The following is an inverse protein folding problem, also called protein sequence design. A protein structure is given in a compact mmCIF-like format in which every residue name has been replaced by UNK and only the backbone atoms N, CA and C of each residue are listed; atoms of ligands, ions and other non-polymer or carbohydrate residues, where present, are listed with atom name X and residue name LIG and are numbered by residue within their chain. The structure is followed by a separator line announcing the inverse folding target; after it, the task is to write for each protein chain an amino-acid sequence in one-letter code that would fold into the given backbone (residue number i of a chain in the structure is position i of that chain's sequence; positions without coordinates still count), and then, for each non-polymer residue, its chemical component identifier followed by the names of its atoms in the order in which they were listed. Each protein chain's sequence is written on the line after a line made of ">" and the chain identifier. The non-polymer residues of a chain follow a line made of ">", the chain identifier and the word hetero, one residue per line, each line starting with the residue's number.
data_IF_839836109450
#
_entry.id   IF_839836109450
#
_cell.length_a   1.000
_cell.length_b   1.000
_cell.length_c   1.000
_cell.angle_alpha   90.00
_cell.angle_beta   90.00
_cell.angle_gamma   90.00
#
_symmetry.space_group_name_H-M   'P 1'
#
loop_
_entity.id
_entity.type
_entity.pdbx_description
1 polymer ?
#
# COMPACT_ATOMS: atom_id res chain seq x y z
N UNK A 1 -7.75 -2.03 8.64
CA UNK A 1 -7.42 -1.15 7.16
C UNK A 1 -5.57 -0.78 7.80
N UNK A 2 -5.44 0.45 9.41
CA UNK A 2 -4.39 0.89 9.85
C UNK A 2 -3.29 0.26 9.87
N UNK A 3 -3.13 -1.06 10.13
CA UNK A 3 -1.78 -1.86 9.88
C UNK A 3 -1.38 -1.99 8.51
N UNK A 4 -1.91 -2.37 7.55
CA UNK A 4 -1.67 -2.62 5.95
C UNK A 4 -1.47 -0.61 5.72
N UNK A 5 -1.78 -0.05 5.83
CA UNK A 5 -1.36 1.98 5.84
C UNK A 5 0.45 2.06 6.37
N UNK A 6 -0.03 1.45 7.72
CA UNK A 6 1.32 1.80 8.38
C UNK A 6 2.23 1.11 7.88
N UNK A 7 2.13 -0.25 7.39
CA UNK A 7 3.28 -0.85 6.41
C UNK A 7 3.91 -0.61 4.90
N UNK A 8 2.61 -0.11 4.16
CA UNK A 8 2.71 0.41 3.08
C UNK A 8 3.73 1.70 3.11
N UNK A 9 3.04 2.77 4.04
CA UNK A 9 3.62 3.86 4.53
C UNK A 9 5.56 3.82 4.91
N UNK A 10 5.88 2.77 5.63
CA UNK A 10 7.25 2.50 5.81
C UNK A 10 8.04 2.05 5.00
N UNK A 11 7.52 1.49 3.45
CA UNK A 11 8.64 0.44 2.52
C UNK A 11 8.15 1.92 1.43
N UNK A 12 7.29 2.82 1.73
CA UNK A 12 7.93 4.20 0.73
C UNK A 12 9.07 5.07 1.18
N UNK A 13 10.17 4.86 -0.21
CA UNK A 13 11.53 5.44 0.09
C UNK A 13 11.64 6.59 0.26
N UNK A 14 10.16 7.80 0.50
CA UNK A 14 10.64 8.82 0.49
C UNK A 14 11.54 9.07 2.16
N UNK A 15 11.06 8.08 3.09
CA UNK A 15 12.05 7.95 3.98
C UNK A 15 12.91 7.04 4.07
N UNK A 16 13.57 6.30 2.92
CA UNK A 16 14.48 5.17 3.52
C UNK A 16 15.99 6.32 2.96
N UNK A 17 16.10 7.26 2.38
CA UNK A 17 17.40 8.26 2.77
C UNK A 17 17.58 8.14 3.93
N UNK A 18 16.60 8.63 5.04
CA UNK A 18 17.25 9.16 6.60
C UNK A 18 16.88 7.43 7.55
N UNK A 19 15.85 6.66 7.17
CA UNK A 19 16.03 5.78 7.67
C UNK A 19 17.10 4.03 7.08
N UNK A 20 17.94 4.56 5.83
CA UNK A 20 18.66 3.44 6.17
C UNK A 20 19.96 3.97 6.77
N UNK A 21 19.99 5.01 7.75
CA UNK A 21 21.16 5.28 8.85
C UNK A 21 20.86 4.93 10.36
N UNK A 22 19.24 4.39 10.41
CA UNK A 22 18.73 4.16 11.46
C UNK A 22 18.45 2.68 11.59
N UNK A 23 19.45 2.11 12.55
CA UNK A 23 19.47 0.59 12.52
C UNK A 23 18.28 -0.33 13.33
N UNK A 24 16.98 -0.01 12.65
CA UNK A 24 16.34 -0.65 13.62
C UNK A 24 16.03 -1.77 12.90
N UNK A 25 16.09 -2.85 13.22
CA UNK A 25 15.31 -4.31 13.83
C UNK A 25 14.14 -3.86 11.96
N UNK A 26 13.95 -4.50 11.03
CA UNK A 26 12.38 -4.53 10.21
C UNK A 26 12.10 -5.68 10.96
N UNK A 27 10.88 -5.90 11.42
CA UNK A 27 10.54 -7.08 12.02
C UNK A 27 9.60 -7.65 10.52
N UNK A 28 9.79 -9.32 10.82
CA UNK A 28 9.21 -10.16 9.47
C UNK A 28 7.53 -9.19 9.08
N UNK A 29 7.09 -8.98 10.21
CA UNK A 29 5.90 -8.41 10.36
C UNK A 29 5.26 -7.08 8.93
N UNK A 30 6.27 -6.24 8.67
CA UNK A 30 6.36 -5.46 7.69
C UNK A 30 6.54 -6.01 6.56
N UNK A 31 6.93 -7.20 6.24
CA UNK A 31 7.36 -7.89 5.01
C UNK A 31 5.74 -8.99 4.88
N UNK A 32 5.47 -9.66 5.96
CA UNK A 32 4.43 -10.46 5.98
C UNK A 32 2.91 -10.13 5.48
N UNK A 33 2.61 -8.80 6.50
CA UNK A 33 1.25 -8.11 6.02
C UNK A 33 0.99 -7.99 4.38
N UNK A 34 1.20 -7.52 3.55
CA UNK A 34 1.70 -6.77 2.49
C UNK A 34 1.09 -8.42 1.19
N UNK A 35 1.98 -9.41 1.58
CA UNK A 35 2.22 -10.38 1.00
C UNK A 35 1.33 -11.26 0.77
N UNK A 36 0.43 -11.34 2.38
CA UNK A 36 -0.31 -12.39 2.47
C UNK A 36 -2.15 -11.30 2.11
N UNK A 37 -1.75 -9.89 2.16
CA UNK A 37 -3.22 -9.47 1.77
C UNK A 37 -3.26 -9.50 -0.08
N UNK A 38 -1.80 -9.03 -0.33
CA UNK A 38 -2.01 -8.62 -2.10
C UNK A 38 -2.01 -10.37 -2.42
N UNK A 39 -1.35 -11.50 -2.09
CA UNK A 39 -1.50 -12.74 -2.24
C UNK A 39 -3.03 -12.84 -2.40
N UNK A 40 -3.68 -12.45 -1.03
CA UNK A 40 -5.14 -13.52 -0.80
C UNK A 40 -6.06 -12.83 -2.08
N UNK A 41 -5.74 -11.28 -2.16
CA UNK A 41 -6.21 -9.89 -3.11
C UNK A 41 -6.09 -11.31 -4.51
N UNK A 42 -5.16 -11.42 -5.13
CA UNK A 42 -4.85 -12.39 -6.05
C UNK A 42 -5.62 -13.82 -6.38
N UNK A 43 -5.69 -14.24 -5.08
CA UNK A 43 -6.28 -15.55 -4.72
C UNK A 43 -8.09 -15.64 -5.21
N UNK A 44 -8.88 -14.08 -4.74
CA UNK A 44 -9.99 -13.41 -5.35
C UNK A 44 -9.82 -12.87 -7.14
N UNK A 45 -9.19 -13.10 -7.40
CA UNK A 45 -9.05 -12.67 -8.46
C UNK A 45 -9.03 -13.64 -9.89
N UNK A 46 -8.65 -14.94 -9.43
CA UNK A 46 -8.81 -16.03 -9.35
C UNK A 46 -10.36 -16.77 -9.45
N UNK A 47 -10.73 -16.58 -8.40
CA UNK A 47 -12.45 -16.70 -8.32
C UNK A 47 -13.37 -15.94 -9.04
N UNK A 48 -12.97 -14.43 -9.64
CA UNK A 48 -13.51 -13.47 -10.12
C UNK A 48 -13.23 -13.87 -11.43
N UNK A 49 -12.35 -14.69 -11.75
CA UNK A 49 -11.93 -14.88 -13.10
C UNK A 49 -13.14 -15.38 -13.90
N UNK A 50 -13.24 -15.01 -15.72
CA UNK A 50 -14.01 -15.26 -16.55
C UNK A 50 -13.74 -16.99 -17.02
N UNK A 51 -14.23 -17.97 -17.24
CA UNK A 51 -13.60 -18.98 -17.81
C UNK A 51 -13.79 -19.10 -19.18
N UNK A 52 -13.05 -19.43 -20.35
CA UNK A 52 -12.55 -19.19 -21.49
C UNK A 52 -11.98 -20.20 -22.50
N UNK A 53 -12.69 -21.39 -23.16
CA UNK A 53 -11.91 -22.71 -23.77
C UNK A 53 -11.10 -23.11 -22.68
N UNK A 54 -12.20 -23.55 -21.01
CA UNK A 54 -10.83 -24.16 -20.66
C UNK A 54 -9.92 -23.61 -19.65
N UNK A 55 -9.84 -21.99 -20.13
CA UNK A 55 -8.69 -21.41 -19.00
C UNK A 55 -9.97 -20.46 -18.51
N UNK A 56 -8.72 -19.27 -17.45
CA UNK A 56 -9.61 -18.51 -16.45
C UNK A 56 -9.27 -16.81 -17.00
N UNK A 57 -9.84 -15.81 -18.16
CA UNK A 57 -9.24 -14.47 -17.91
C UNK A 57 -9.40 -14.10 -16.61
N UNK A 58 -8.62 -13.22 -15.85
CA UNK A 58 -8.42 -13.18 -14.46
C UNK A 58 -7.92 -12.16 -14.39
N UNK A 59 -7.89 -10.96 -13.18
CA UNK A 59 -7.16 -9.81 -12.52
C UNK A 59 -5.90 -10.40 -11.89
N UNK A 60 -5.98 -11.49 -11.58
CA UNK A 60 -5.02 -12.06 -10.27
C UNK A 60 -3.19 -11.34 -10.57
N UNK A 61 -2.82 -11.09 -11.50
CA UNK A 61 -1.97 -10.31 -12.15
C UNK A 61 -1.85 -8.97 -10.83
N UNK A 62 -2.96 -8.54 -10.99
CA UNK A 62 -2.77 -7.20 -10.73
C UNK A 62 -2.42 -7.01 -9.18
N UNK A 63 -3.17 -7.37 -7.84
CA UNK A 63 -2.33 -7.34 -6.99
C UNK A 63 -1.50 -7.49 -6.66
N UNK A 64 -0.79 -8.53 -7.60
CA UNK A 64 0.85 -9.36 -7.37
C UNK A 64 1.60 -8.62 -8.07
N UNK A 65 1.32 -7.66 -8.95
CA UNK A 65 2.14 -6.80 -9.69
C UNK A 65 2.38 -5.92 -8.55
N UNK A 66 1.33 -4.60 -8.49
CA UNK A 66 1.49 -3.90 -7.46
C UNK A 66 2.10 -4.24 -5.94
N UNK A 67 1.91 -5.17 -5.55
CA UNK A 67 2.47 -5.94 -4.17
C UNK A 67 4.45 -5.73 -4.86
N UNK A 68 4.65 -6.32 -5.44
CA UNK A 68 5.90 -6.04 -6.33
C UNK A 68 6.50 -4.69 -6.81
N UNK A 69 5.99 -3.82 -7.38
CA UNK A 69 6.13 -2.23 -7.67
C UNK A 69 6.51 -1.93 -6.17
N UNK A 70 5.11 -1.76 -5.41
CA UNK A 70 5.25 -1.34 -3.76
C UNK A 70 6.60 -1.83 -3.17
N UNK A 71 6.08 -2.68 -3.12
CA UNK A 71 6.96 -3.74 -1.63
C UNK A 71 8.10 -4.52 -1.83
N UNK A 72 8.90 -4.12 -3.16
CA UNK A 72 10.16 -4.72 -3.78
C UNK A 72 9.58 -6.02 -4.50
N UNK A 73 11.10 -6.78 -4.73
CA UNK A 73 11.38 -8.13 -4.91
C UNK A 73 10.62 -9.30 -4.38
N UNK A 74 11.19 -8.93 -3.10
CA UNK A 74 11.04 -10.06 -2.06
C UNK A 74 9.18 -9.92 -1.59
N UNK A 75 8.63 -9.07 -1.40
CA UNK A 75 7.33 -8.89 -1.37
C UNK A 75 6.29 -9.24 -2.68
N UNK A 76 6.86 -9.20 -3.67
CA UNK A 76 5.86 -9.82 -5.31
C UNK A 76 6.27 -10.99 -5.15
N UNK A 77 7.42 -11.40 -5.20
CA UNK A 77 7.63 -12.81 -5.37
C UNK A 77 6.87 -13.76 -4.15
N UNK A 78 7.10 -13.75 -2.83
CA UNK A 78 5.77 -14.11 -2.39
C UNK A 78 4.39 -13.78 -2.47
N UNK A 79 3.86 -12.99 -2.69
CA UNK A 79 2.83 -13.07 -3.56
C UNK A 79 2.44 -13.66 -4.57
N UNK A 80 3.64 -13.68 -5.54
CA UNK A 80 2.92 -14.69 -6.59
C UNK A 80 3.00 -15.76 -6.29
N UNK A 81 4.31 -16.50 -5.42
CA UNK A 81 3.70 -17.80 -4.76
C UNK A 81 2.38 -18.32 -4.52
N UNK A 82 1.80 -17.52 -3.97
CA UNK A 82 0.31 -17.48 -2.88
C UNK A 82 -0.60 -17.89 -3.72
N UNK A 83 -0.55 -16.78 -4.78
CA UNK A 83 -1.79 -16.58 -5.83
C UNK A 83 -1.28 -17.61 -7.06
N UNK A 84 -0.43 -17.95 -7.40
CA UNK A 84 -0.05 -18.68 -8.29
C UNK A 84 0.03 -20.29 -7.93
N UNK A 85 0.28 -20.49 -6.83
CA UNK A 85 0.54 -22.00 -6.32
C UNK A 85 -0.82 -22.30 -6.15
N UNK A 86 -2.18 -21.02 -5.52
CA UNK A 86 -3.74 -21.35 -5.70
C UNK A 86 -3.92 -21.74 -7.17
N UNK A 87 -3.85 -20.85 -8.05
CA UNK A 87 -4.38 -20.82 -8.92
C UNK A 87 -3.78 -22.48 -9.36
N UNK A 88 -2.44 -23.61 -9.25
CA UNK A 88 -2.07 -24.14 -9.92
C UNK A 88 -3.01 -25.27 -9.16
N UNK A 89 -3.49 -25.47 -7.51
CA UNK A 89 -3.65 -25.89 -6.75
C UNK A 89 -6.13 -26.38 -7.71
N UNK A 90 -5.84 -25.05 -7.48
CA UNK A 90 -7.54 -24.83 -7.94
C UNK A 90 -8.00 -25.25 -9.42
N UNK A 91 -7.21 -26.22 -10.10
CA UNK A 91 -7.70 -26.51 -11.21
C UNK A 91 -6.19 -27.19 -11.82
N UNK A 92 -6.16 -28.32 -10.78
CA UNK A 92 -4.88 -29.50 -10.87
C UNK A 92 -5.14 -30.52 -12.70
N UNK A 93 -4.47 -29.90 -12.89
CA UNK A 93 -4.09 -30.58 -14.27
C UNK A 93 -4.67 -29.74 -15.68
N UNK A 94 -5.38 -28.60 -15.67
CA UNK A 94 -5.88 -27.97 -16.35
C UNK A 94 -5.05 -27.53 -17.37
N UNK A 95 -4.85 -26.89 -19.04
CA UNK A 95 -3.79 -26.98 -19.53
C UNK A 95 -2.87 -25.42 -19.12
N UNK A 96 -3.01 -24.42 -18.92
CA UNK A 96 -2.63 -23.53 -18.76
C UNK A 96 -2.27 -23.22 -16.86
N UNK A 97 -2.59 -24.03 -16.00
CA UNK A 97 -2.45 -24.20 -13.95
C UNK A 97 -0.97 -23.85 -14.38
N UNK A 98 -0.24 -24.50 -14.55
CA UNK A 98 1.37 -24.12 -14.66
C UNK A 98 1.95 -23.04 -15.12
N UNK A 99 1.65 -22.84 -16.36
CA UNK A 99 1.88 -21.60 -17.35
C UNK A 99 1.58 -20.24 -16.51
N UNK A 100 0.26 -20.47 -15.64
CA UNK A 100 -0.22 -19.04 -14.91
C UNK A 100 0.68 -18.74 -13.78
N UNK A 101 1.06 -20.20 -12.77
CA UNK A 101 1.60 -20.29 -12.06
C UNK A 101 2.96 -19.67 -11.89
N UNK A 102 3.65 -19.91 -13.28
CA UNK A 102 5.12 -19.17 -13.14
C UNK A 102 4.79 -17.75 -13.93
N UNK A 103 4.08 -17.63 -14.58
CA UNK A 103 3.73 -15.99 -15.16
C UNK A 103 3.31 -15.11 -13.88
N UNK A 104 2.55 -15.60 -13.31
CA UNK A 104 2.37 -15.06 -11.99
C UNK A 104 3.10 -14.10 -10.74
N UNK A 105 4.20 -15.73 -10.83
CA UNK A 105 5.47 -15.15 -9.52
C UNK A 105 6.30 -14.38 -10.39
N UNK A 106 6.61 -14.67 -11.88
CA UNK A 106 7.57 -13.65 -12.87
C UNK A 106 7.23 -12.24 -12.77
N UNK A 107 5.50 -12.02 -13.11
CA UNK A 107 5.34 -10.83 -12.94
C UNK A 107 5.48 -9.90 -11.73
N UNK A 108 5.16 -10.53 -10.48
CA UNK A 108 5.27 -10.16 -9.06
C UNK A 108 7.14 -9.69 -9.40
N UNK A 109 7.86 -10.75 -9.70
CA UNK A 109 9.28 -10.53 -9.47
C UNK A 109 9.96 -9.34 -10.44
N UNK A 110 8.72 -9.48 -11.44
CA UNK A 110 9.58 -8.30 -12.74
C UNK A 110 9.27 -6.96 -11.84
N UNK A 111 7.88 -6.94 -11.47
CA UNK A 111 7.81 -5.56 -10.89
C UNK A 111 8.38 -5.03 -9.71
N UNK A 112 9.04 -6.25 -8.77
CA UNK A 112 9.61 -5.97 -7.63
C UNK A 112 10.99 -5.42 -8.28
N UNK A 113 11.37 -5.65 -9.33
CA UNK A 113 12.74 -5.52 -9.61
C UNK A 113 12.91 -3.91 -10.40
N UNK A 114 11.53 -3.87 -10.75
CA UNK A 114 11.16 -2.25 -11.82
C UNK A 114 11.04 -1.58 -10.25
N UNK A 115 10.76 -1.77 -9.18
CA UNK A 115 10.18 -1.05 -7.90
C UNK A 115 11.22 0.51 -7.83
N UNK A 116 12.76 -0.01 -7.61
CA UNK A 116 13.50 1.65 -7.69
C UNK A 116 13.40 2.07 -8.43
N UNK A 117 13.11 2.01 -10.03
CA UNK A 117 13.15 2.84 -10.65
C UNK A 117 11.61 3.53 -11.27
N UNK A 118 10.42 2.91 -10.30
CA UNK A 118 9.43 3.62 -10.43
C UNK A 118 9.37 4.82 -9.22
N UNK A 119 9.81 4.57 -8.24
CA UNK A 119 10.05 5.24 -7.16
C UNK A 119 10.78 6.59 -8.30
N UNK A 120 11.66 6.57 -8.87
CA UNK A 120 12.39 7.32 -9.27
C UNK A 120 11.24 8.10 -10.28
N UNK A 121 10.68 7.62 -11.12
CA UNK A 121 9.45 8.25 -12.00
C UNK A 121 8.67 9.53 -11.42
N UNK A 122 8.60 10.39 -12.16
CA UNK A 122 7.83 11.48 -12.36
C UNK A 122 6.39 11.14 -12.27
N UNK A 123 6.16 10.37 -13.17
CA UNK A 123 4.32 10.09 -13.64
C UNK A 123 4.27 8.59 -13.24
N UNK A 124 3.89 8.16 -11.87
CA UNK A 124 4.01 7.01 -11.29
C UNK A 124 3.05 5.93 -12.22
N UNK A 125 1.48 6.91 -12.19
CA UNK A 125 0.65 6.11 -12.87
C UNK A 125 1.24 5.90 -14.49
N UNK A 126 1.74 6.25 -14.94
CA UNK A 126 1.61 6.01 -16.55
C UNK A 126 3.34 4.89 -16.31
N UNK A 127 4.00 5.22 -15.67
CA UNK A 127 5.17 4.02 -15.15
C UNK A 127 4.41 2.26 -14.91
N UNK A 128 3.17 2.78 -14.16
CA UNK A 128 2.90 1.53 -13.27
C UNK A 128 2.07 0.99 -14.54
N UNK A 129 1.25 1.70 -15.73
CA UNK A 129 0.59 1.45 -16.89
C UNK A 129 0.92 0.22 -17.54
N UNK A 130 2.59 1.07 -18.42
CA UNK A 130 3.49 0.25 -19.14
C UNK A 130 4.43 -0.45 -18.95
N UNK A 131 5.06 -0.86 -17.29
CA UNK A 131 5.25 -1.80 -16.73
C UNK A 131 4.38 -3.12 -16.67
N UNK A 132 2.92 -2.64 -16.40
CA UNK A 132 2.15 -3.49 -16.45
C UNK A 132 2.00 -4.18 -17.81
N UNK A 133 1.32 -3.34 -18.85
CA UNK A 133 1.73 -3.98 -20.37
C UNK A 133 2.90 -4.50 -20.59
N UNK A 134 3.78 -4.56 -20.49
CA UNK A 134 4.72 -5.64 -20.52
C UNK A 134 5.03 -6.88 -19.95
N UNK A 135 4.49 -6.70 -18.69
CA UNK A 135 4.18 -7.84 -17.53
C UNK A 135 2.87 -8.81 -18.33
N UNK A 136 1.69 -8.21 -18.74
CA UNK A 136 0.87 -9.03 -19.31
C UNK A 136 1.37 -9.74 -20.67
N UNK A 137 1.99 -9.13 -21.87
CA UNK A 137 2.99 -9.58 -23.10
C UNK A 137 3.71 -10.46 -22.26
N UNK A 138 4.65 -10.67 -21.10
CA UNK A 138 5.16 -11.30 -20.85
C UNK A 138 4.65 -12.82 -20.25
N UNK A 139 3.30 -12.22 -19.74
CA UNK A 139 2.57 -13.39 -19.19
C UNK A 139 1.85 -14.28 -20.19
N UNK A 140 1.56 -13.58 -21.69
CA UNK A 140 1.07 -14.32 -23.22
C UNK A 140 2.45 -15.04 -23.29
N UNK A 141 3.59 -15.01 -23.26
CA UNK A 141 4.59 -15.19 -24.12
C UNK A 141 4.75 -16.33 -23.34
N UNK A 142 4.88 -16.82 -22.03
CA UNK A 142 4.97 -18.01 -20.92
C UNK A 142 3.71 -18.86 -21.34
N UNK A 143 2.63 -18.30 -21.01
CA UNK A 143 1.51 -19.20 -22.07
C UNK A 143 1.68 -19.56 -23.43
N UNK A 144 2.27 -18.85 -23.98
CA UNK A 144 2.58 -19.63 -25.73
C UNK A 144 3.65 -20.91 -25.44
N UNK A 145 4.61 -20.66 -24.51
CA UNK A 145 6.11 -21.55 -24.31
C UNK A 145 5.81 -22.27 -23.78
N UNK A 146 4.80 -22.99 -22.60
CA UNK A 146 4.82 -23.67 -21.30
C UNK A 146 3.25 -24.64 -21.47
N UNK A 147 2.47 -23.89 -21.65
CA UNK A 147 1.26 -24.13 -21.94
C UNK A 147 1.04 -25.69 -22.93
N UNK A 148 0.56 -26.78 -22.97
CA UNK A 148 0.40 -27.87 -23.86
C UNK A 148 -1.15 -28.08 -23.69
N UNK A 149 -1.81 -28.74 -25.27
CA UNK A 149 -1.29 -28.14 -26.42
C UNK A 149 -0.62 -27.02 -26.75
N UNK A 150 0.00 -26.62 -27.69
CA UNK A 150 -0.03 -25.40 -28.36
C UNK A 150 -1.07 -24.77 -29.22
N UNK A 151 -1.80 -25.53 -29.90
CA UNK A 151 -3.02 -25.12 -30.59
C UNK A 151 -4.29 -24.12 -29.61
N UNK A 152 -4.42 -24.98 -28.62
CA UNK A 152 -5.40 -24.49 -27.33
C UNK A 152 -4.87 -23.27 -26.81
N UNK A 153 -3.55 -23.07 -26.66
CA UNK A 153 -3.01 -22.24 -25.82
C UNK A 153 -2.99 -20.93 -26.90
N UNK A 154 -2.41 -20.96 -28.19
CA UNK A 154 -2.84 -20.38 -29.18
C UNK A 154 -3.88 -19.46 -29.66
N UNK A 155 -4.88 -20.02 -29.57
CA UNK A 155 -6.69 -19.83 -29.81
C UNK A 155 -6.75 -19.18 -28.46
N UNK A 156 -6.52 -19.90 -27.05
CA UNK A 156 -6.60 -18.72 -26.05
C UNK A 156 -6.14 -17.61 -26.20
N UNK A 157 -4.57 -17.58 -26.39
CA UNK A 157 -4.04 -16.18 -26.31
C UNK A 157 -4.67 -14.78 -27.26
N UNK A 158 -5.23 -15.52 -28.56
CA UNK A 158 -6.08 -14.65 -29.48
C UNK A 158 -7.45 -13.99 -28.57
N UNK A 159 -8.11 -14.55 -28.04
CA UNK A 159 -9.08 -14.57 -27.15
C UNK A 159 -8.96 -13.63 -26.29
N UNK A 160 -7.69 -13.74 -25.35
CA UNK A 160 -7.59 -12.96 -23.78
C UNK A 160 -6.49 -12.16 -23.67
N UNK A 161 -5.60 -11.99 -25.18
CA UNK A 161 -4.84 -11.13 -24.77
C UNK A 161 -5.36 -9.31 -24.96
N UNK A 162 -5.42 -9.40 -25.73
CA UNK A 162 -6.29 -7.58 -25.84
C UNK A 162 -7.15 -7.37 -24.77
N UNK A 163 -7.77 -7.88 -24.01
CA UNK A 163 -8.60 -7.44 -23.32
C UNK A 163 -7.89 -7.55 -21.99
N UNK A 164 -7.22 -8.56 -21.49
CA UNK A 164 -6.76 -8.77 -20.45
C UNK A 164 -5.52 -8.17 -20.29
N UNK A 165 -4.37 -7.94 -21.08
CA UNK A 165 -3.82 -6.91 -21.15
C UNK A 165 -4.01 -5.63 -21.28
N UNK A 166 -4.93 -4.85 -21.73
CA UNK A 166 -5.89 -3.43 -21.49
C UNK A 166 -6.63 -3.42 -20.20
N UNK A 167 -7.19 -4.10 -19.34
CA UNK A 167 -7.57 -4.04 -18.25
C UNK A 167 -7.40 -4.26 -16.92
N UNK A 168 -5.70 -5.07 -16.78
CA UNK A 168 -4.97 -5.30 -16.08
C UNK A 168 -4.30 -3.93 -16.04
N UNK A 169 -3.38 -3.44 -17.05
CA UNK A 169 -2.70 -2.27 -17.13
C UNK A 169 -3.17 -1.63 -16.33
N UNK A 170 -4.41 -0.77 -17.04
CA UNK A 170 -5.28 0.19 -16.45
C UNK A 170 -5.77 0.31 -14.85
N UNK A 171 -6.29 -1.54 -14.81
CA UNK A 171 -6.04 -2.11 -13.07
C UNK A 171 -5.37 -1.51 -12.05
N UNK A 172 -3.57 -1.78 -12.84
CA UNK A 172 -2.83 -1.77 -11.90
C UNK A 172 -2.54 -0.07 -11.72
N UNK A 173 -2.82 0.82 -12.82
CA UNK A 173 -2.47 1.99 -12.76
C UNK A 173 -3.22 3.02 -11.73
N UNK A 174 -4.84 2.48 -12.47
CA UNK A 174 -5.50 3.43 -10.98
C UNK A 174 -5.09 2.80 -9.95
N UNK A 175 -4.97 1.43 -9.29
CA UNK A 175 -4.72 1.20 -8.24
C UNK A 175 -2.90 1.95 -7.69
N UNK A 176 -2.09 2.21 -8.69
CA UNK A 176 -1.11 2.56 -7.73
C UNK A 176 -1.21 4.17 -7.68
N UNK A 177 -2.49 4.70 -8.86
CA UNK A 177 -3.01 6.48 -8.49
C UNK A 177 -3.30 6.35 -7.21
N UNK A 178 -4.37 5.52 -7.15
CA UNK A 178 -4.90 5.71 -5.74
C UNK A 178 -3.47 5.45 -4.08
N UNK A 179 -3.38 4.42 -4.31
CA UNK A 179 -2.04 4.42 -3.57
C UNK A 179 -1.25 5.88 -3.28
N UNK A 180 -0.92 5.62 -4.57
CA UNK A 180 0.17 7.40 -4.83
C UNK A 180 -0.90 8.58 -3.69
N UNK A 181 -2.25 8.63 -4.24
CA UNK A 181 -3.01 10.30 -3.70
C UNK A 181 -3.25 9.48 -1.99
N UNK A 182 -3.22 8.07 -1.84
CA UNK A 182 -3.49 7.92 -0.11
C UNK A 182 -2.36 7.93 0.50
N UNK A 183 -1.07 8.25 0.05
CA UNK A 183 0.40 8.48 1.06
C UNK A 183 0.53 9.32 0.75
N UNK A 184 0.21 10.54 -0.23
CA UNK A 184 0.52 12.31 -0.24
C UNK A 184 -1.02 12.89 1.17
N UNK A 185 -1.90 12.04 1.20
CA UNK A 185 -3.15 12.72 1.64
C UNK A 185 -2.79 12.12 3.48
N UNK A 186 -2.02 11.28 3.67
CA UNK A 186 -1.61 10.30 4.94
C UNK A 186 -0.37 11.23 5.23
N UNK A 187 0.52 11.77 4.22
CA UNK A 187 1.65 12.63 4.86
C UNK A 187 1.07 14.20 4.97
N UNK A 188 -0.14 14.55 4.54
CA UNK A 188 -0.60 15.95 4.85
C UNK A 188 -1.10 15.85 6.18
N UNK A 189 -1.94 14.89 6.50
CA UNK A 189 -2.43 14.72 7.52
C UNK A 189 -1.30 14.90 8.98
N UNK A 190 -0.36 13.85 8.53
CA UNK A 190 0.60 13.83 9.57
C UNK A 190 1.30 15.26 9.68
N UNK A 191 1.69 15.72 8.92
CA UNK A 191 2.25 17.02 8.98
C UNK A 191 1.34 18.13 9.50
N UNK A 192 0.44 18.05 9.38
CA UNK A 192 -0.84 18.78 10.18
C UNK A 192 -0.83 18.87 11.38
N UNK A 193 -0.75 17.50 11.68
CA UNK A 193 -0.75 17.14 13.66
C UNK A 193 0.77 18.02 13.68
N UNK A 194 1.57 17.57 13.27
CA UNK A 194 2.92 18.28 13.45
C UNK A 194 3.07 19.34 13.88
N UNK A 195 2.32 20.36 12.87
CA UNK A 195 1.95 22.02 13.28
C UNK A 195 1.32 22.21 14.02
N UNK A 196 -0.04 21.57 14.52
CA UNK A 196 -0.90 21.39 15.53
C UNK A 196 -0.18 21.37 17.34
N UNK A 197 0.85 20.25 16.92
CA UNK A 197 1.54 20.23 18.31
C UNK A 197 2.57 21.26 18.43
N UNK A 198 3.54 21.55 17.54
CA UNK A 198 3.97 22.92 17.49
C UNK A 198 3.46 24.49 17.85
N UNK A 199 2.07 24.49 17.62
CA UNK A 199 1.22 25.55 17.73
C UNK A 199 1.16 25.29 19.19
N UNK A 200 0.51 24.61 19.24
CA UNK A 200 0.27 24.40 21.31
C UNK A 200 1.51 24.48 21.99
N UNK A 201 2.43 23.84 21.33
CA UNK A 201 3.96 24.11 22.48
C UNK A 201 4.19 25.61 22.26
N UNK A 202 4.14 26.11 21.71
CA UNK A 202 4.28 27.87 21.00
C UNK A 202 3.31 28.58 22.21
N UNK A 203 2.39 28.14 22.46
CA UNK A 203 1.21 28.83 22.88
C UNK A 203 1.67 28.37 24.81
N UNK A 204 1.85 27.32 25.06
CA UNK A 204 2.52 26.74 26.11
C UNK A 204 3.72 27.21 26.72
N UNK A 205 4.90 27.64 25.94
CA UNK A 205 5.73 28.00 26.29
C UNK A 205 6.24 29.16 27.06
N UNK A 206 5.26 30.41 26.73
CA UNK A 206 5.45 31.60 27.84
C UNK A 206 4.72 31.50 29.43
N UNK A 207 4.26 30.34 29.50
CA UNK A 207 3.28 30.15 30.29
C UNK A 207 4.80 29.23 31.70
N UNK A 208 5.21 28.34 30.76
CA UNK A 208 6.70 27.40 31.18
C UNK A 208 7.65 28.23 32.05
N UNK A 209 7.71 29.34 30.94
CA UNK A 209 9.20 30.64 31.02
C UNK A 209 8.75 30.87 32.70
N UNK A 210 7.39 31.41 32.79
CA UNK A 210 7.19 31.89 33.96
C UNK A 210 7.79 31.31 35.21
N UNK A 211 7.99 29.78 34.99
CA UNK A 211 7.92 28.80 35.92
C UNK A 211 6.65 28.39 36.84
N UNK A 212 6.78 26.85 36.86
CA UNK A 212 5.78 26.26 37.78
C UNK A 212 5.09 26.55 39.09
N UNK A 213 4.42 27.76 39.01
CA UNK A 213 3.89 28.19 40.77
C UNK A 213 2.30 27.43 40.48
N UNK A 214 1.44 27.95 41.72
CA UNK A 214 0.49 27.87 41.66
C UNK A 214 -0.38 28.94 41.09
N UNK A 215 0.24 30.27 41.29
CA UNK A 215 -0.12 31.39 39.78
C UNK A 215 -0.06 31.30 38.87
N UNK A 216 0.76 30.58 38.25
CA UNK A 216 0.77 30.66 37.15
C UNK A 216 -0.44 29.44 36.39
N UNK A 217 -0.12 28.20 37.50
CA UNK A 217 -1.18 27.30 37.22
C UNK A 217 -2.82 27.58 37.03
N UNK A 218 -3.39 28.98 37.89
CA UNK A 218 -4.31 29.43 38.18
C UNK A 218 -4.27 30.12 36.68
N UNK A 219 -4.04 30.43 36.37
CA UNK A 219 -3.52 31.95 35.06
C UNK A 219 -3.65 31.22 33.88
N UNK A 220 -3.18 29.59 33.15
CA UNK A 220 -3.00 28.96 32.44
C UNK A 220 -4.27 28.25 32.19
N UNK A 221 -5.36 27.98 33.17
CA UNK A 221 -6.35 27.04 33.06
C UNK A 221 -7.85 27.74 32.35
N UNK A 222 -7.40 29.10 32.23
CA UNK A 222 -8.39 30.06 32.26
C UNK A 222 -8.64 31.58 31.28
N UNK A 223 -7.44 31.18 30.12
CA UNK A 223 -7.56 32.22 29.04
C UNK A 223 -7.91 32.31 27.99
N UNK A 224 -7.50 30.90 27.37
CA UNK A 224 -7.33 30.63 26.01
C UNK A 224 -8.01 29.45 25.95
N UNK A 225 -9.12 28.56 25.79
CA UNK A 225 -10.19 27.30 25.32
C UNK A 225 -11.26 28.76 24.43
N UNK A 226 -11.03 28.38 22.85
CA UNK A 226 -12.35 29.52 22.18
C UNK A 226 -13.76 28.55 22.76
N UNK A 227 -14.46 28.76 23.38
CA UNK A 227 -15.83 28.57 23.80
C UNK A 227 -16.09 28.68 25.49
N UNK A 228 -15.15 28.25 25.96
CA UNK A 228 -15.30 28.34 27.71
C UNK A 228 -16.05 30.11 28.20
N UNK A 229 -16.65 29.96 28.23
CA UNK A 229 -18.24 30.39 28.89
C UNK A 229 -17.78 31.18 30.61
N UNK A 230 -17.19 31.95 30.77
CA UNK A 230 -16.73 33.02 31.84
C UNK A 230 -17.91 32.11 33.66
N UNK A 231 -17.00 31.48 34.11
CA UNK A 231 -17.89 30.88 35.17
C UNK A 231 -18.15 32.37 36.23
N UNK A 232 -19.16 32.39 36.32
CA UNK A 232 -19.44 33.46 37.88
C UNK A 232 -18.82 32.40 39.07
N UNK A 233 -18.20 32.97 39.83
CA UNK A 233 -17.37 32.35 41.19
C UNK A 233 -18.58 33.34 42.40
N UNK A 234 -19.34 33.19 42.99
CA UNK A 234 -19.36 33.76 44.31
C UNK A 234 -18.29 33.60 45.59
N UNK A 235 -18.39 34.71 45.77
CA UNK A 235 -17.27 35.21 46.63
C UNK A 235 -17.71 34.72 48.28
N UNK A 236 -16.89 33.60 48.96
CA UNK A 236 -17.20 32.45 50.15
C UNK A 236 -16.20 33.84 51.04
N UNK A 237 -16.66 33.98 51.86
CA UNK A 237 -16.27 35.29 52.82
C UNK A 237 -14.80 34.94 53.81
N UNK A 238 -14.05 36.08 53.58
CA UNK A 238 -13.29 35.73 54.91
C UNK A 238 -13.97 35.62 56.33
N UNK A 239 -12.94 35.15 57.32
CA UNK A 239 -12.98 35.40 58.58
C UNK A 239 -10.92 35.09 58.85
N UNK A 240 -10.17 35.75 59.65
CA UNK A 240 -9.07 35.51 60.52
C UNK A 240 -8.97 35.25 61.96
N UNK A 241 -7.82 34.26 62.44
CA UNK A 241 -8.25 33.36 63.59
C UNK A 241 -7.90 34.23 64.97
N UNK A 242 -8.81 34.58 65.69
CA UNK A 242 -8.92 34.99 67.31
C UNK A 242 -8.32 33.64 68.23
#
# INVERSE_FOLDING_TARGET
>A
MVPFFKTVIRVCPAERQTLFRSNSKKSFLDYLFPVLVMGGLGIIGTYTGVPIRGALANARMVPVFVAGLLGGPVVGILAGIIAGVHRWAFDIGGFTAISCMISTIMEGALAGYLSQRFYNSRKKGMFALFAAVCAEILQMLIILITASPFEDAWDLVKIISIPMITANSIGCALIILAFEHLFSEAERMAARQSQQILKIADQTLPLLRKGLNYETAKSGGYRNCPGAGSPVFHSAGTEPPG
#
